data_IF_878691267667
#
_entry.id   IF_878691267667
#
_cell.length_a   1.000
_cell.length_b   1.000
_cell.length_c   1.000
_cell.angle_alpha   90.00
_cell.angle_beta   90.00
_cell.angle_gamma   90.00
#
_symmetry.space_group_name_H-M   'P 1'
#
loop_
_entity.id
_entity.type
_entity.pdbx_description
1 polymer ?
#
# COMPACT_ATOMS: atom_id res chain seq x y z
N UNK A 1 1.82 -15.11 -7.85
CA UNK A 1 1.67 -14.42 -9.68
C UNK A 1 1.85 -15.26 -10.53
N UNK A 2 0.73 -15.05 -12.05
CA UNK A 2 0.84 -15.74 -13.10
C UNK A 2 2.18 -14.54 -13.63
N UNK A 3 3.09 -14.78 -13.90
CA UNK A 3 3.99 -13.70 -14.50
C UNK A 3 4.32 -14.70 -15.58
N UNK A 4 4.31 -16.14 -15.50
CA UNK A 4 4.25 -17.05 -16.94
C UNK A 4 3.49 -16.69 -17.83
N UNK A 5 1.81 -16.70 -17.46
CA UNK A 5 0.87 -16.50 -17.99
C UNK A 5 1.56 -15.01 -19.44
N UNK A 6 1.89 -14.32 -18.72
CA UNK A 6 2.30 -13.34 -19.22
C UNK A 6 3.20 -13.19 -20.30
N UNK A 7 3.85 -14.55 -20.50
CA UNK A 7 5.17 -15.16 -20.97
C UNK A 7 4.18 -15.66 -22.60
N UNK A 8 2.76 -15.42 -22.29
CA UNK A 8 2.41 -16.51 -23.51
C UNK A 8 1.57 -15.17 -24.66
N UNK A 9 1.86 -14.13 -24.44
CA UNK A 9 1.72 -12.75 -25.03
C UNK A 9 1.71 -12.22 -26.07
N UNK A 10 1.95 -13.49 -26.78
CA UNK A 10 3.10 -13.09 -28.27
C UNK A 10 3.14 -11.76 -28.93
N UNK A 11 1.87 -10.89 -29.26
CA UNK A 11 2.19 -9.21 -29.94
C UNK A 11 2.11 -8.47 -28.62
N UNK A 12 2.65 -8.84 -27.10
CA UNK A 12 2.54 -7.50 -26.18
C UNK A 12 3.93 -6.99 -26.78
N UNK A 13 3.38 -5.55 -26.47
CA UNK A 13 4.92 -4.52 -26.87
C UNK A 13 4.91 -3.56 -25.59
N UNK A 14 4.54 -3.48 -24.54
CA UNK A 14 4.52 -2.84 -23.30
C UNK A 14 4.45 -3.19 -22.68
N UNK A 15 5.07 -3.34 -21.36
CA UNK A 15 4.68 -4.05 -19.89
C UNK A 15 4.49 -3.36 -18.67
N UNK A 16 3.81 -2.60 -18.19
CA UNK A 16 3.86 -1.55 -16.83
C UNK A 16 3.27 -2.68 -15.60
N UNK A 17 4.67 -2.78 -14.84
CA UNK A 17 3.94 -3.29 -12.93
C UNK A 17 4.48 -2.45 -12.38
N UNK A 18 3.29 -2.05 -11.31
CA UNK A 18 3.45 -1.47 -9.87
C UNK A 18 3.10 -1.90 -8.56
N UNK A 19 4.15 -2.31 -7.79
CA UNK A 19 3.44 -2.75 -6.25
C UNK A 19 3.47 -4.41 -6.50
N UNK A 20 3.71 -4.82 -7.57
CA UNK A 20 3.28 -6.59 -7.68
C UNK A 20 4.69 -7.26 -6.71
N UNK A 21 4.09 -8.35 -6.25
CA UNK A 21 5.17 -9.12 -5.33
C UNK A 21 4.89 -10.03 -5.77
N UNK A 22 5.84 -11.61 -5.27
CA UNK A 22 5.40 -12.87 -5.00
C UNK A 22 6.16 -13.32 -6.03
N UNK A 23 7.01 -12.91 -6.90
CA UNK A 23 7.56 -13.73 -7.77
C UNK A 23 8.81 -13.06 -7.80
N UNK A 24 9.95 -13.55 -8.61
CA UNK A 24 11.39 -13.71 -8.23
C UNK A 24 11.73 -13.80 -9.76
N UNK A 25 12.99 -13.69 -9.78
CA UNK A 25 14.28 -13.89 -11.20
C UNK A 25 13.52 -15.01 -12.58
N UNK A 26 12.82 -16.02 -12.23
CA UNK A 26 12.70 -16.98 -12.58
C UNK A 26 11.64 -17.24 -13.15
N UNK A 27 10.36 -16.35 -12.59
CA UNK A 27 9.24 -15.91 -13.22
C UNK A 27 9.33 -15.19 -14.54
N UNK A 28 10.36 -13.79 -14.22
CA UNK A 28 10.08 -12.66 -15.20
C UNK A 28 10.79 -12.80 -16.33
N UNK A 29 11.92 -13.87 -16.28
CA UNK A 29 12.56 -14.84 -17.57
C UNK A 29 11.39 -15.62 -18.46
N UNK A 30 10.37 -15.45 -17.82
CA UNK A 30 9.46 -16.30 -18.94
C UNK A 30 8.70 -14.96 -19.92
N UNK A 31 9.21 -13.65 -20.13
CA UNK A 31 9.70 -12.62 -20.35
C UNK A 31 10.02 -12.81 -21.96
N UNK A 32 11.12 -13.51 -21.58
CA UNK A 32 12.54 -13.27 -23.08
C UNK A 32 11.56 -13.87 -24.20
N UNK A 33 10.73 -15.13 -24.23
CA UNK A 33 10.04 -15.09 -25.19
C UNK A 33 9.02 -14.10 -26.15
N UNK A 34 8.91 -12.91 -25.68
CA UNK A 34 8.04 -11.56 -25.88
C UNK A 34 8.92 -11.44 -27.41
N UNK A 35 9.18 -11.65 -28.23
CA UNK A 35 9.69 -10.99 -29.62
C UNK A 35 9.14 -9.56 -29.98
N UNK A 36 7.92 -9.22 -29.76
CA UNK A 36 7.77 -8.02 -30.37
C UNK A 36 7.83 -6.84 -28.91
N UNK A 37 8.18 -7.51 -27.76
CA UNK A 37 8.19 -6.23 -26.38
C UNK A 37 9.10 -5.69 -26.77
N UNK A 38 9.08 -4.04 -26.67
CA UNK A 38 9.47 -2.74 -26.67
C UNK A 38 10.04 -1.80 -25.73
N UNK A 39 8.89 -2.32 -24.30
CA UNK A 39 9.34 -1.29 -23.46
C UNK A 39 8.59 -2.08 -22.49
N UNK A 40 9.29 -1.92 -21.09
CA UNK A 40 9.38 -2.31 -19.97
C UNK A 40 9.25 -1.46 -18.52
N UNK A 41 8.38 -1.17 -18.20
CA UNK A 41 8.51 -0.04 -16.93
C UNK A 41 7.44 -0.94 -15.51
N UNK A 42 8.65 -1.24 -14.47
CA UNK A 42 8.71 -1.90 -13.36
C UNK A 42 9.21 -1.01 -12.10
N UNK A 43 7.93 -0.66 -11.46
CA UNK A 43 8.17 0.37 -10.34
C UNK A 43 7.90 -0.83 -8.85
N UNK A 44 8.42 -0.47 -7.81
CA UNK A 44 8.50 -1.61 -6.61
C UNK A 44 7.89 -2.67 -6.53
N UNK A 45 8.96 -3.88 -6.84
CA UNK A 45 9.31 -4.55 -7.33
C UNK A 45 9.92 -5.56 -6.62
N UNK A 46 10.46 -7.11 -6.40
CA UNK A 46 10.83 -7.60 -5.96
C UNK A 46 12.59 -7.30 -6.14
N UNK A 47 13.51 -7.37 -5.11
CA UNK A 47 15.13 -7.04 -5.78
C UNK A 47 15.46 -7.98 -6.93
N UNK A 48 15.34 -8.93 -6.60
CA UNK A 48 15.62 -10.73 -7.54
C UNK A 48 15.37 -10.06 -8.81
N UNK A 49 13.72 -10.47 -8.99
CA UNK A 49 12.89 -10.07 -10.63
C UNK A 49 13.98 -8.36 -10.86
N UNK A 50 13.91 -7.05 -10.41
CA UNK A 50 14.16 -6.17 -10.91
C UNK A 50 15.75 -6.31 -11.28
N UNK A 51 16.62 -6.45 -10.76
CA UNK A 51 18.40 -7.11 -11.31
C UNK A 51 18.50 -8.12 -12.32
N UNK A 52 17.44 -8.86 -12.62
CA UNK A 52 16.81 -9.68 -13.62
C UNK A 52 17.13 -9.33 -15.16
N UNK A 53 15.71 -8.55 -14.58
CA UNK A 53 15.38 -7.19 -16.15
C UNK A 53 16.38 -6.36 -16.49
N UNK A 54 17.10 -5.75 -14.93
CA UNK A 54 18.10 -4.73 -15.30
C UNK A 54 19.28 -5.42 -16.46
N UNK A 55 19.78 -6.56 -16.02
CA UNK A 55 20.78 -7.17 -16.60
C UNK A 55 20.64 -7.71 -18.04
N UNK A 56 19.29 -8.12 -18.04
CA UNK A 56 18.79 -9.14 -19.33
C UNK A 56 18.12 -7.97 -20.60
N UNK A 57 17.74 -7.33 -20.02
CA UNK A 57 16.98 -6.31 -20.73
C UNK A 57 18.08 -5.03 -21.51
N UNK A 58 18.75 -4.68 -20.65
CA UNK A 58 19.55 -3.52 -20.87
C UNK A 58 20.12 -3.40 -22.23
N UNK A 59 19.69 -2.09 -22.82
CA UNK A 59 19.92 -1.89 -24.09
C UNK A 59 19.10 -3.29 -25.68
N UNK A 60 18.53 -3.58 -25.52
CA UNK A 60 17.15 -4.78 -25.93
C UNK A 60 16.14 -4.04 -26.41
N UNK A 61 15.36 -3.23 -25.03
CA UNK A 61 14.29 -2.36 -25.41
C UNK A 61 14.65 -1.01 -25.26
N UNK A 62 13.37 -0.66 -26.78
CA UNK A 62 13.54 0.86 -26.73
C UNK A 62 13.41 1.67 -25.63
N UNK A 63 12.21 1.41 -24.56
CA UNK A 63 12.35 1.96 -23.00
C UNK A 63 12.51 0.72 -22.14
N UNK A 64 13.76 0.72 -20.88
CA UNK A 64 13.51 0.06 -19.55
C UNK A 64 13.83 0.69 -18.55
N UNK A 65 12.66 0.91 -17.68
CA UNK A 65 12.86 1.28 -16.45
C UNK A 65 12.56 0.36 -15.31
N UNK A 66 13.05 -0.16 -14.49
CA UNK A 66 12.81 -0.59 -12.83
C UNK A 66 13.40 0.13 -11.76
N UNK A 67 12.57 0.70 -11.18
CA UNK A 67 12.75 1.56 -10.40
C UNK A 67 12.19 0.42 -8.98
N UNK A 68 12.72 1.50 -7.47
CA UNK A 68 12.26 0.98 -6.59
C UNK A 68 12.35 -0.52 -6.47
N UNK A 69 13.60 -0.86 -5.91
CA UNK A 69 13.50 -2.31 -6.20
C UNK A 69 13.54 -3.00 -4.21
N UNK A 70 12.68 -3.61 -4.43
CA UNK A 70 12.28 -4.05 -2.81
C UNK A 70 13.20 -5.60 -1.99
N UNK A 71 13.62 -4.99 -1.37
CA UNK A 71 14.45 -6.32 -0.87
C UNK A 71 13.75 -7.48 0.09
N UNK A 72 13.95 -7.95 0.99
CA UNK A 72 13.49 -8.78 1.75
C UNK A 72 13.02 -8.71 2.94
N UNK A 73 13.68 -7.79 3.70
CA UNK A 73 13.35 -6.81 4.95
C UNK A 73 12.39 -5.92 4.41
N UNK A 74 12.11 -5.01 3.55
CA UNK A 74 11.42 -4.29 3.04
C UNK A 74 9.94 -4.87 3.06
N UNK A 75 9.91 -6.24 2.36
CA UNK A 75 8.76 -7.23 2.22
C UNK A 75 8.30 -7.18 3.50
N UNK A 76 8.98 -7.48 4.37
CA UNK A 76 8.45 -8.04 5.78
C UNK A 76 7.79 -7.43 6.42
N UNK A 77 8.15 -5.87 6.28
CA UNK A 77 7.81 -5.06 6.93
C UNK A 77 6.91 -4.04 6.07
N UNK A 78 6.43 -4.07 5.26
CA UNK A 78 5.64 -2.87 4.10
C UNK A 78 4.21 -3.91 3.33
N UNK A 79 4.34 -5.48 2.95
CA UNK A 79 3.76 -6.01 2.49
C UNK A 79 2.04 -6.38 3.27
N UNK A 80 2.11 -6.20 3.80
CA UNK A 80 0.85 -5.42 5.44
C UNK A 80 0.56 -3.99 5.15
N UNK A 81 1.21 -3.40 4.58
CA UNK A 81 0.89 -2.03 5.09
C UNK A 81 0.41 -1.31 3.52
N UNK A 82 -1.10 -0.84 3.89
CA UNK A 82 -1.57 -0.38 2.91
C UNK A 82 -1.00 1.18 1.71
N UNK A 83 0.05 1.87 2.90
CA UNK A 83 0.10 2.98 2.25
C UNK A 83 1.98 2.57 1.26
N UNK A 84 1.97 1.21 1.65
CA UNK A 84 3.14 1.14 1.36
C UNK A 84 3.72 1.86 0.21
N UNK A 85 2.96 2.09 -0.95
CA UNK A 85 3.30 2.56 -1.99
C UNK A 85 3.53 3.85 -2.30
N UNK A 86 3.44 4.77 -1.16
CA UNK A 86 3.49 6.01 -0.55
C UNK A 86 5.55 6.11 -0.67
N UNK A 87 6.53 5.03 -0.23
CA UNK A 87 8.06 4.94 -0.05
C UNK A 87 8.53 5.09 -1.50
N UNK A 88 8.98 6.27 -1.38
CA UNK A 88 10.03 6.61 -2.72
C UNK A 88 8.70 7.58 -3.47
N UNK A 89 7.75 8.07 -3.32
CA UNK A 89 6.37 8.66 -4.06
C UNK A 89 7.83 10.30 -3.96
N UNK A 90 7.84 10.66 -5.38
CA UNK A 90 8.26 12.06 -5.33
C UNK A 90 7.71 13.23 -4.83
N UNK A 91 6.26 12.95 -4.87
CA UNK A 91 5.76 14.01 -3.97
C UNK A 91 5.03 13.67 -2.46
N UNK A 92 5.59 12.34 -2.13
CA UNK A 92 5.62 12.58 -0.68
C UNK A 92 6.56 12.17 0.37
N UNK A 93 7.08 13.35 0.85
CA UNK A 93 8.04 13.05 2.05
C UNK A 93 8.39 11.79 2.58
N UNK A 94 10.15 11.57 2.30
CA UNK A 94 10.19 10.60 3.19
C UNK A 94 9.64 10.21 4.29
N UNK A 95 10.24 10.68 5.49
CA UNK A 95 9.95 11.45 6.80
C UNK A 95 8.11 11.63 7.00
N UNK A 96 7.50 12.03 6.34
CA UNK A 96 5.75 11.50 6.19
C UNK A 96 5.51 10.48 5.99
N UNK A 97 6.20 9.63 4.75
CA UNK A 97 5.54 7.94 4.93
C UNK A 97 5.85 7.37 6.02
N UNK A 98 7.60 7.36 6.87
CA UNK A 98 7.33 6.78 7.55
C UNK A 98 6.63 7.25 9.23
N UNK A 99 6.28 8.01 9.24
CA UNK A 99 5.64 8.47 10.18
C UNK A 99 4.35 7.95 10.21
N UNK A 100 3.55 8.34 8.83
CA UNK A 100 2.14 7.53 8.70
C UNK A 100 2.41 5.85 8.53
N UNK A 101 3.37 5.24 8.20
CA UNK A 101 3.10 3.85 8.30
C UNK A 101 3.68 3.16 10.09
N UNK A 102 4.11 4.18 10.63
CA UNK A 102 4.06 4.30 12.06
C UNK A 102 3.01 3.90 12.55
N UNK A 103 2.18 4.76 12.27
CA UNK A 103 0.56 5.73 12.91
C UNK A 103 -0.24 4.46 12.45
N UNK A 104 0.05 3.80 11.30
CA UNK A 104 -1.16 2.60 10.61
C UNK A 104 -0.77 1.44 11.83
N UNK A 105 0.97 1.18 12.28
CA UNK A 105 1.52 -0.09 12.84
C UNK A 105 0.56 0.27 14.22
N UNK A 106 0.83 1.37 15.33
CA UNK A 106 0.45 1.52 16.66
C UNK A 106 -1.49 1.42 16.51
N UNK A 107 -1.54 1.70 15.38
CA UNK A 107 -3.24 2.24 15.26
C UNK A 107 -3.46 0.41 14.89
N UNK A 108 -3.06 0.12 14.23
CA UNK A 108 -3.70 -1.52 14.49
C UNK A 108 -3.69 -1.95 15.82
N UNK A 109 -2.32 -2.18 16.03
CA UNK A 109 -2.17 -2.78 17.64
C UNK A 109 -3.26 -2.25 18.94
N UNK A 110 -3.73 -0.91 18.46
CA UNK A 110 -4.66 -0.34 19.65
C UNK A 110 -6.16 -0.74 18.94
N UNK A 111 -6.49 -0.76 17.59
CA UNK A 111 -7.77 -0.76 17.25
C UNK A 111 -8.35 -2.66 17.69
N UNK A 112 -7.00 -3.80 17.53
CA UNK A 112 -7.28 -5.21 17.72
C UNK A 112 -8.04 -5.52 18.87
N UNK A 113 -7.21 -4.75 20.16
CA UNK A 113 -7.76 -4.78 21.39
C UNK A 113 -8.93 -3.84 22.03
N UNK A 114 -9.22 -3.09 21.18
CA UNK A 114 -10.25 -2.18 21.45
C UNK A 114 -11.65 -3.06 21.23
N UNK A 115 -12.54 -3.08 22.30
CA UNK A 115 -13.62 -3.95 22.38
C UNK A 115 -15.41 -3.15 22.35
N UNK A 116 -14.42 -1.63 22.90
CA UNK A 116 -16.14 -0.65 22.46
C UNK A 116 -15.99 0.31 21.98
N UNK A 117 -17.30 1.41 21.51
CA UNK A 117 -17.81 1.88 20.97
C UNK A 117 -16.80 3.36 20.73
N UNK A 118 -16.79 4.03 22.15
CA UNK A 118 -15.61 5.00 22.14
C UNK A 118 -14.20 4.98 22.08
N UNK A 119 -13.55 3.93 22.20
CA UNK A 119 -12.16 3.38 21.86
C UNK A 119 -12.09 3.54 20.58
N UNK A 120 -13.24 3.09 19.65
CA UNK A 120 -12.75 2.89 18.32
C UNK A 120 -12.73 4.57 18.03
N UNK A 121 -13.84 5.48 18.68
CA UNK A 121 -14.22 6.41 17.93
C UNK A 121 -12.57 7.13 18.62
N UNK A 122 -12.07 7.25 19.17
CA UNK A 122 -10.94 7.78 19.86
C UNK A 122 -9.75 7.20 18.91
N UNK A 123 -10.10 6.11 18.70
CA UNK A 123 -8.67 5.95 17.62
C UNK A 123 -8.59 5.97 15.99
N UNK A 124 -10.27 6.54 15.94
CA UNK A 124 -10.05 6.64 14.22
C UNK A 124 -10.19 8.40 14.28
N UNK A 125 -10.67 9.01 15.52
CA UNK A 125 -10.08 10.75 15.52
C UNK A 125 -8.14 11.05 15.96
N UNK A 126 -7.79 10.46 16.62
CA UNK A 126 -6.20 10.04 16.86
C UNK A 126 -5.23 9.88 15.49
N UNK A 127 -5.88 8.80 14.69
CA UNK A 127 -5.56 8.89 13.53
C UNK A 127 -5.45 9.77 12.44
N UNK A 128 -7.12 10.10 12.25
CA UNK A 128 -6.87 11.46 11.18
C UNK A 128 -6.67 12.40 11.71
N UNK A 129 -6.47 12.48 13.48
CA UNK A 129 -5.72 14.20 13.82
C UNK A 129 -3.92 13.81 12.97
N UNK A 130 -3.51 13.02 13.21
CA UNK A 130 -2.32 12.33 12.99
C UNK A 130 -1.90 12.90 11.69
N UNK A 131 -2.73 12.60 10.64
CA UNK A 131 -2.63 12.85 8.66
C UNK A 131 -2.40 14.61 9.31
N UNK A 132 -3.63 15.15 10.09
CA UNK A 132 -3.56 16.76 10.19
C UNK A 132 -2.48 17.31 10.31
N UNK A 133 -1.41 16.78 11.27
CA UNK A 133 -0.56 17.04 11.43
C UNK A 133 0.85 16.81 10.50
N UNK A 134 0.63 15.68 9.68
CA UNK A 134 1.61 15.63 9.06
C UNK A 134 1.81 16.72 8.05
N UNK A 135 0.10 16.88 6.85
CA UNK A 135 -0.42 17.47 6.08
C UNK A 135 0.58 18.78 6.54
N UNK A 136 0.11 19.74 7.89
CA UNK A 136 0.31 20.67 8.25
C UNK A 136 2.20 20.74 8.14
N UNK A 137 2.87 19.80 8.87
CA UNK A 137 4.02 19.96 8.75
C UNK A 137 5.16 19.64 7.58
N UNK A 138 4.71 19.00 6.51
CA UNK A 138 4.90 18.59 4.83
C UNK A 138 4.46 19.05 3.77
N UNK A 139 3.92 20.22 4.21
CA UNK A 139 3.47 21.25 2.89
C UNK A 139 2.60 20.67 1.96
N UNK A 140 1.35 20.82 3.11
CA UNK A 140 0.30 20.06 2.31
C UNK A 140 -0.16 19.39 1.21
N UNK A 141 1.21 18.15 1.53
CA UNK A 141 1.32 17.05 0.26
C UNK A 141 -0.39 15.93 0.22
N UNK A 142 -1.00 16.08 1.20
CA UNK A 142 -2.32 15.15 1.14
C UNK A 142 -3.22 15.92 0.11
N UNK A 143 -3.29 15.40 -1.04
CA UNK A 143 -4.23 15.50 -2.20
C UNK A 143 -5.46 14.20 -2.53
N UNK A 144 -6.08 14.26 -3.12
CA UNK A 144 -7.31 13.37 -3.31
C UNK A 144 -7.13 11.52 -3.13
N UNK A 145 -5.91 11.66 -4.06
CA UNK A 145 -5.48 10.30 -3.68
C UNK A 145 -4.68 9.81 -2.61
N UNK A 146 -3.74 10.45 -2.04
CA UNK A 146 -3.47 10.44 -0.73
C UNK A 146 -4.07 10.24 0.64
N UNK A 147 -5.75 11.02 0.21
CA UNK A 147 -6.83 10.94 1.17
C UNK A 147 -7.51 9.76 1.17
N UNK A 148 -7.63 9.37 -0.21
CA UNK A 148 -8.57 7.82 -0.11
C UNK A 148 -7.90 6.85 0.24
N UNK A 149 -5.98 7.13 -0.26
CA UNK A 149 -5.76 5.99 0.74
C UNK A 149 -5.06 6.02 2.34
N UNK A 150 -5.17 7.09 2.78
CA UNK A 150 -5.57 7.37 4.26
C UNK A 150 -6.92 6.78 4.77
N UNK A 151 -8.01 6.94 3.93
CA UNK A 151 -9.72 6.54 4.46
C UNK A 151 -9.41 4.68 4.52
N UNK A 152 -9.02 4.31 2.94
CA UNK A 152 -9.20 2.66 2.71
C UNK A 152 -7.88 2.39 3.71
N UNK A 153 -7.29 3.01 4.41
CA UNK A 153 -5.92 2.51 5.63
C UNK A 153 -6.78 2.19 6.70
N UNK A 154 -7.92 3.09 7.23
CA UNK A 154 -8.81 2.67 8.55
C UNK A 154 -9.35 1.59 8.28
N UNK A 155 -10.35 2.02 6.98
CA UNK A 155 -11.07 0.90 6.72
C UNK A 155 -11.19 -0.10 6.81
N UNK A 156 -9.26 -1.07 6.28
CA UNK A 156 -8.76 -2.20 6.02
C UNK A 156 -8.47 -2.32 7.75
N UNK A 157 -7.95 -1.59 8.37
CA UNK A 157 -7.95 -1.97 9.97
C UNK A 157 -8.97 -1.90 10.75
N UNK A 158 -10.00 -1.15 10.22
CA UNK A 158 -11.28 -1.62 10.89
C UNK A 158 -12.00 -2.88 10.95
N UNK A 159 -11.57 -3.29 9.68
CA UNK A 159 -11.70 -4.59 9.20
C UNK A 159 -11.37 -5.64 9.56
N UNK A 160 -10.01 -5.63 9.82
CA UNK A 160 -8.88 -6.59 10.21
C UNK A 160 -9.41 -7.22 11.56
N UNK A 161 -9.19 -5.70 12.64
CA UNK A 161 -9.59 -5.40 13.62
C UNK A 161 -10.70 -5.65 14.71
N UNK A 162 -11.81 -5.19 14.09
CA UNK A 162 -13.48 -5.05 14.48
C UNK A 162 -14.20 -6.15 13.85
N UNK A 163 -14.11 -6.09 12.65
CA UNK A 163 -15.29 -6.88 12.07
C UNK A 163 -14.75 -8.47 11.84
N UNK A 164 -13.60 -8.58 11.25
CA UNK A 164 -13.09 -10.07 11.61
C UNK A 164 -12.40 -10.39 12.76
N UNK A 165 -11.61 -10.12 13.89
CA UNK A 165 -11.49 -10.18 14.69
C UNK A 165 -12.07 -11.09 15.55
N UNK A 166 -11.38 -12.34 16.04
CA UNK A 166 -11.72 -13.16 17.17
C UNK A 166 -12.36 -12.19 18.46
N UNK A 167 -13.26 -11.76 18.53
CA UNK A 167 -14.03 -11.21 19.31
C UNK A 167 -15.06 -12.72 20.25
N UNK A 168 -14.21 -13.28 20.84
CA UNK A 168 -15.35 -14.02 21.60
C UNK A 168 -16.24 -13.28 22.03
N UNK A 169 -17.47 -13.93 21.84
CA UNK A 169 -18.77 -13.53 22.36
C UNK A 169 -18.67 -12.22 22.76
N UNK A 170 -18.33 -11.32 22.49
CA UNK A 170 -18.58 -9.63 23.15
C UNK A 170 -20.24 -9.72 23.41
N UNK A 171 -20.70 -9.22 24.75
CA UNK A 171 -22.59 -8.71 24.32
C UNK A 171 -22.49 -8.26 23.65
N UNK A 172 -24.00 -8.82 23.20
CA UNK A 172 -25.09 -8.11 22.11
C UNK A 172 -25.54 -7.01 22.17
N UNK A 173 -25.08 -6.13 23.39
CA UNK A 173 -24.81 -4.61 23.79
C UNK A 173 -24.76 -3.55 22.78
N UNK A 174 -23.44 -3.72 21.62
CA UNK A 174 -22.88 -2.89 20.93
C UNK A 174 -22.69 -3.17 19.62
N UNK A 175 -23.58 -3.25 18.77
CA UNK A 175 -23.53 -3.08 17.37
C UNK A 175 -22.05 -2.65 16.78
N UNK A 176 -20.89 -3.34 15.92
CA UNK A 176 -19.93 -2.81 15.09
C UNK A 176 -20.28 -1.21 14.59
N UNK A 177 -20.00 -0.32 14.98
CA UNK A 177 -20.03 0.81 14.01
C UNK A 177 -20.13 0.61 12.11
N UNK A 178 -20.67 1.22 11.13
CA UNK A 178 -21.39 0.79 9.97
C UNK A 178 -19.71 1.55 9.50
N UNK A 179 -19.11 0.95 8.39
CA UNK A 179 -18.27 1.70 7.21
C UNK A 179 -18.01 3.34 7.02
N UNK A 180 -19.59 3.38 7.05
CA UNK A 180 -20.08 5.03 6.91
C UNK A 180 -19.91 5.98 7.89
N UNK A 181 -20.38 5.14 9.20
CA UNK A 181 -19.85 5.96 10.38
C UNK A 181 -18.77 6.24 10.68
N UNK A 182 -17.46 5.40 10.14
CA UNK A 182 -15.69 5.37 10.45
C UNK A 182 -15.42 6.71 9.24
N UNK A 183 -16.19 6.63 7.99
CA UNK A 183 -15.58 7.61 6.89
C UNK A 183 -16.46 8.94 7.47
N UNK A 184 -17.56 9.37 8.17
CA UNK A 184 -18.18 10.30 8.55
C UNK A 184 -17.44 10.78 9.41
N UNK A 185 -16.91 9.69 10.60
CA UNK A 185 -15.91 10.70 11.66
C UNK A 185 -14.79 10.67 11.18
N UNK A 186 -14.42 10.48 10.31
CA UNK A 186 -12.96 10.52 9.59
C UNK A 186 -13.25 12.30 9.11
N UNK A 187 -13.83 12.40 8.00
CA UNK A 187 -14.44 13.68 7.68
C UNK A 187 -14.80 14.77 8.54
N UNK A 188 -15.38 14.30 9.60
CA UNK A 188 -15.25 15.34 10.55
C UNK A 188 -14.40 16.05 11.84
N UNK A 189 -13.50 15.02 11.35
CA UNK A 189 -12.07 15.25 11.86
C UNK A 189 -11.03 15.71 11.53
N UNK A 190 -11.16 15.44 9.77
CA UNK A 190 -9.83 16.03 8.69
C UNK A 190 -9.85 17.44 8.83
N UNK A 191 -8.73 18.25 8.37
CA UNK A 191 -9.05 19.26 7.64
C UNK A 191 -9.04 19.25 6.12
N UNK A 192 -8.56 20.65 5.86
CA UNK A 192 -8.86 20.54 4.16
C UNK A 192 -7.79 20.17 3.54
N UNK A 193 -7.99 18.63 3.08
CA UNK A 193 -7.11 17.56 2.62
C UNK A 193 -8.30 16.39 2.20
#
# INVERSE_FOLDING_TARGET
THMEAVGGLQGLRSLSCRDLFGYGAAEVEALEGLDELRELDFDSIPREAGLYLKKRWKGRLDRLCVTHLRDGEWLKENLENPLRHWDGNEFIPRAAYQSARKCYKDRKKLLCQTVDRAGIEEAVGRYTEHFNKLNRRYGEFIETQEREDIFMAMQKLYEECVLQGERGQADEKAAPMTLSEIWDMMDEVREDW
#
